data_IF_783412993245
#
_entry.id   IF_783412993245
#
_cell.length_a   1.000
_cell.length_b   1.000
_cell.length_c   1.000
_cell.angle_alpha   90.00
_cell.angle_beta   90.00
_cell.angle_gamma   90.00
#
_symmetry.space_group_name_H-M   'P 1'
#
loop_
_entity.id
_entity.type
_entity.pdbx_description
1 polymer ?
#
# COMPACT_ATOMS: atom_id res chain seq x y z
N UNK A 1 7.27 21.76 1.20
CA UNK A 1 9.04 21.10 0.77
C UNK A 1 9.28 22.15 -0.46
N UNK A 2 10.82 22.06 -0.25
CA UNK A 2 11.31 22.54 -1.73
C UNK A 2 10.58 21.70 -2.96
N UNK A 3 10.82 21.73 -4.06
CA UNK A 3 9.91 21.55 -5.44
C UNK A 3 11.58 20.33 -5.68
N UNK A 4 11.81 19.68 -5.16
CA UNK A 4 12.89 18.48 -6.09
C UNK A 4 12.73 18.56 -7.33
N UNK A 5 13.91 18.45 -7.62
CA UNK A 5 14.37 18.27 -9.18
C UNK A 5 13.56 17.07 -9.91
N UNK A 6 13.55 15.89 -9.21
CA UNK A 6 12.72 14.38 -9.12
C UNK A 6 11.31 14.37 -8.57
N UNK A 7 10.76 13.43 -9.10
CA UNK A 7 9.16 13.15 -8.28
C UNK A 7 9.34 12.60 -7.45
N UNK A 8 10.22 11.94 -7.08
CA UNK A 8 10.90 10.90 -5.80
C UNK A 8 11.22 12.12 -4.66
N UNK A 9 11.68 13.21 -4.74
CA UNK A 9 12.13 14.42 -3.78
C UNK A 9 11.06 14.74 -3.64
N UNK A 10 9.70 14.84 -3.80
CA UNK A 10 8.46 15.48 -3.12
C UNK A 10 8.28 14.62 -2.04
N UNK A 11 7.29 15.13 -1.34
CA UNK A 11 6.37 14.35 0.31
C UNK A 11 5.09 13.60 -0.60
N UNK A 12 5.57 12.32 -0.97
CA UNK A 12 4.37 11.47 -1.67
C UNK A 12 5.20 11.79 -3.38
N UNK A 13 5.14 10.85 -4.08
CA UNK A 13 5.45 11.10 -5.56
C UNK A 13 4.95 11.72 -6.07
N UNK A 14 5.39 12.23 -6.92
CA UNK A 14 4.42 12.98 -8.51
C UNK A 14 4.94 14.50 -8.64
N UNK A 15 4.82 14.94 -9.67
CA UNK A 15 5.32 16.17 -10.41
C UNK A 15 4.64 17.40 -10.44
N UNK A 16 3.35 17.18 -9.50
CA UNK A 16 2.81 18.31 -9.04
C UNK A 16 1.92 18.04 -7.76
N UNK A 17 1.49 18.85 -7.28
CA UNK A 17 0.98 18.94 -5.80
C UNK A 17 -0.41 18.04 -5.71
N UNK A 18 -0.74 17.05 -5.49
CA UNK A 18 -1.90 16.32 -5.38
C UNK A 18 -2.02 15.12 -6.37
N UNK A 19 -0.62 15.40 -7.51
CA UNK A 19 -0.91 14.09 -7.85
C UNK A 19 -0.48 12.61 -7.63
N UNK A 20 -1.55 11.91 -7.78
CA UNK A 20 -1.54 10.62 -7.36
C UNK A 20 -1.81 10.51 -5.74
N UNK A 21 -2.71 11.72 -5.58
CA UNK A 21 -2.98 11.65 -3.72
C UNK A 21 -4.70 11.04 -4.01
N UNK A 22 -4.92 10.49 -2.73
CA UNK A 22 -6.10 9.79 -2.63
C UNK A 22 -7.13 10.88 -1.14
N UNK A 23 -8.01 10.69 -1.56
CA UNK A 23 -9.28 12.18 -0.58
C UNK A 23 -10.16 10.90 0.20
N UNK A 24 -10.41 11.16 1.32
CA UNK A 24 -11.53 10.28 2.32
C UNK A 24 -12.42 11.71 2.12
N UNK A 25 -13.82 10.97 1.83
CA UNK A 25 -14.95 11.61 1.92
C UNK A 25 -16.26 10.60 2.79
N UNK A 26 -16.27 10.92 3.96
CA UNK A 26 -17.26 9.77 4.74
C UNK A 26 -18.86 10.72 5.06
N UNK A 27 -19.99 10.04 4.95
CA UNK A 27 -21.26 10.38 5.29
C UNK A 27 -21.40 10.45 6.56
N UNK A 28 -20.38 10.32 7.58
CA UNK A 28 -20.25 9.85 9.41
C UNK A 28 -19.01 11.16 9.55
N UNK A 29 -19.28 11.46 10.60
CA UNK A 29 -17.74 12.11 11.31
C UNK A 29 -16.45 11.65 11.44
N UNK A 30 -15.82 12.03 10.82
CA UNK A 30 -14.40 11.69 10.66
C UNK A 30 -13.74 12.09 11.98
N UNK A 31 -12.86 11.47 12.65
CA UNK A 31 -12.18 11.76 14.01
C UNK A 31 -11.06 12.05 13.65
N UNK A 32 -10.84 13.46 13.16
CA UNK A 32 -9.82 14.27 12.53
C UNK A 32 -8.95 14.47 13.93
N UNK A 33 -8.83 14.18 15.12
CA UNK A 33 -8.40 14.30 16.39
C UNK A 33 -7.34 13.25 16.45
N UNK A 34 -7.86 11.91 16.15
CA UNK A 34 -7.85 10.64 16.30
C UNK A 34 -6.99 10.06 14.68
N UNK A 35 -7.33 10.82 14.12
CA UNK A 35 -6.45 10.41 13.06
C UNK A 35 -4.79 10.02 12.89
N UNK A 36 -4.53 9.09 12.29
CA UNK A 36 -3.15 8.99 12.24
C UNK A 36 -2.68 8.81 11.00
N UNK A 37 -1.34 9.47 10.35
CA UNK A 37 -0.47 9.39 9.54
C UNK A 37 1.38 9.17 9.57
N UNK A 38 1.24 8.36 8.98
CA UNK A 38 2.63 7.68 8.63
C UNK A 38 3.33 7.68 6.99
N UNK A 39 3.20 9.34 6.93
CA UNK A 39 4.19 9.75 5.80
C UNK A 39 5.74 9.64 6.12
N UNK A 40 6.14 9.92 7.60
CA UNK A 40 7.16 9.93 7.91
C UNK A 40 8.04 8.87 8.63
N UNK A 41 7.49 7.57 8.62
CA UNK A 41 7.94 6.07 9.04
C UNK A 41 8.79 6.14 8.01
N UNK A 42 9.98 5.51 9.03
CA UNK A 42 11.27 5.05 7.89
C UNK A 42 10.99 3.51 7.17
N UNK A 43 11.07 3.41 6.09
CA UNK A 43 11.41 2.03 5.54
C UNK A 43 11.82 0.53 6.04
N UNK A 44 13.52 1.20 6.63
CA UNK A 44 14.16 0.62 7.77
C UNK A 44 13.77 0.31 8.91
N UNK A 45 12.60 0.93 9.66
CA UNK A 45 11.93 0.54 10.46
C UNK A 45 10.78 -0.57 10.46
N UNK A 46 10.13 -0.90 9.69
CA UNK A 46 9.36 -1.95 9.12
C UNK A 46 10.13 -3.52 9.37
N UNK A 47 9.23 -4.10 10.43
CA UNK A 47 9.97 -5.38 10.64
C UNK A 47 10.49 -6.39 9.36
N UNK A 48 11.82 -6.69 9.32
CA UNK A 48 11.91 -7.47 7.99
C UNK A 48 12.64 -6.97 7.14
N UNK A 49 12.34 -5.34 6.61
CA UNK A 49 12.83 -4.66 5.81
C UNK A 49 14.49 -4.91 5.69
N UNK A 50 14.84 -4.42 4.19
CA UNK A 50 15.91 -4.67 3.92
C UNK A 50 16.16 -3.49 2.72
N UNK A 51 17.47 -3.35 2.21
CA UNK A 51 17.80 -2.87 1.19
C UNK A 51 17.70 -3.18 0.15
N UNK A 52 16.58 -2.54 -0.84
CA UNK A 52 16.21 -3.45 -1.93
C UNK A 52 17.37 -3.08 -3.05
N UNK A 53 17.26 -3.99 -3.58
CA UNK A 53 18.44 -4.38 -4.56
C UNK A 53 18.34 -4.39 -6.45
N UNK A 54 18.74 -4.18 -7.29
CA UNK A 54 18.60 -4.37 -8.88
C UNK A 54 18.28 -5.59 -8.84
N UNK A 55 16.93 -5.97 -9.28
CA UNK A 55 17.20 -7.49 -9.32
C UNK A 55 16.21 -7.72 -10.91
N UNK A 56 15.76 -6.46 -11.38
CA UNK A 56 15.29 -6.80 -12.97
C UNK A 56 16.57 -6.78 -13.68
N UNK A 57 16.78 -7.35 -14.21
CA UNK A 57 18.15 -7.39 -14.85
C UNK A 57 18.55 -7.53 -16.65
N UNK A 58 17.08 -8.04 -17.22
CA UNK A 58 17.16 -7.70 -18.46
C UNK A 58 17.70 -6.86 -19.75
N UNK A 59 17.43 -5.64 -18.78
CA UNK A 59 17.68 -4.49 -19.70
C UNK A 59 18.85 -3.43 -18.73
N UNK A 60 20.09 -3.35 -18.82
CA UNK A 60 20.93 -2.74 -18.04
C UNK A 60 20.96 -1.27 -18.35
N UNK A 61 20.26 -1.00 -19.59
CA UNK A 61 20.00 0.76 -19.61
C UNK A 61 19.19 1.58 -19.19
N UNK A 62 18.26 0.26 -18.41
CA UNK A 62 17.40 1.32 -17.20
C UNK A 62 17.87 1.11 -15.55
N UNK A 63 19.05 0.72 -15.57
CA UNK A 63 20.10 1.16 -14.20
C UNK A 63 20.59 2.26 -13.55
N UNK A 64 20.22 2.79 -12.85
CA UNK A 64 20.95 4.08 -12.23
C UNK A 64 22.07 4.23 -12.60
N UNK A 65 22.68 5.15 -12.87
CA UNK A 65 24.38 5.33 -13.16
C UNK A 65 25.36 5.16 -12.48
N UNK A 66 26.14 3.78 -12.72
CA UNK A 66 27.33 3.38 -12.65
C UNK A 66 26.69 2.52 -11.41
N UNK A 67 25.31 1.71 -11.66
CA UNK A 67 25.10 0.63 -11.15
C UNK A 67 25.18 -0.86 -11.57
N UNK A 68 24.97 -1.86 -11.04
CA UNK A 68 24.68 -3.19 -11.66
C UNK A 68 23.78 -4.46 -11.26
N UNK A 69 23.41 -5.25 -12.11
CA UNK A 69 22.69 -5.96 -11.31
C UNK A 69 22.96 -7.00 -9.93
N UNK A 70 22.17 -7.01 -9.43
CA UNK A 70 22.31 -7.07 -7.76
C UNK A 70 22.95 -6.19 -6.97
N UNK A 71 23.02 -4.35 -7.29
CA UNK A 71 23.82 -3.51 -6.35
C UNK A 71 22.26 -3.08 -5.34
N UNK A 72 23.00 -2.58 -4.01
CA UNK A 72 21.67 -2.44 -3.42
C UNK A 72 21.61 -0.55 -3.90
N UNK A 73 19.99 -0.94 -4.10
CA UNK A 73 19.52 0.57 -4.19
C UNK A 73 20.09 1.99 -3.36
N UNK A 74 20.06 1.91 -2.28
CA UNK A 74 19.92 2.77 -1.32
C UNK A 74 22.26 2.58 -1.05
N UNK A 75 22.69 3.44 -0.29
CA UNK A 75 23.68 3.62 0.96
C UNK A 75 23.28 3.53 2.17
N UNK A 76 24.12 3.15 3.00
CA UNK A 76 23.70 2.75 4.53
C UNK A 76 22.98 3.99 5.08
N UNK A 77 23.54 5.30 4.37
CA UNK A 77 23.05 7.14 4.64
C UNK A 77 21.86 7.30 4.15
N UNK A 78 21.29 6.97 3.20
CA UNK A 78 19.89 6.99 2.33
C UNK A 78 19.21 6.06 2.75
N UNK A 79 19.08 5.08 3.33
CA UNK A 79 18.36 4.28 3.96
C UNK A 79 18.15 4.41 5.44
N UNK A 80 18.87 5.13 6.07
CA UNK A 80 18.74 5.71 7.38
C UNK A 80 17.69 6.69 7.22
N UNK A 81 16.99 7.24 6.20
CA UNK A 81 16.61 8.66 6.09
C UNK A 81 15.45 8.03 5.20
N UNK A 82 15.57 6.76 4.52
CA UNK A 82 14.42 6.63 3.48
C UNK A 82 13.02 6.31 3.74
N UNK A 83 12.04 7.12 3.91
CA UNK A 83 10.27 6.76 4.04
C UNK A 83 10.11 5.46 3.66
N UNK A 84 8.94 4.80 4.44
CA UNK A 84 8.23 3.77 3.43
C UNK A 84 7.40 4.07 2.57
N UNK A 85 6.46 5.12 2.83
CA UNK A 85 5.22 5.16 2.44
C UNK A 85 6.11 6.29 0.93
N UNK A 86 5.53 5.90 -0.14
CA UNK A 86 5.44 7.08 -1.50
C UNK A 86 4.60 7.77 -1.43
N UNK A 87 3.54 7.54 -0.76
CA UNK A 87 2.45 8.69 -0.97
C UNK A 87 2.34 9.06 0.29
N UNK A 88 1.07 8.29 1.33
CA UNK A 88 0.94 8.25 2.40
C UNK A 88 -0.04 7.07 2.84
N UNK A 89 0.21 6.67 4.15
CA UNK A 89 -0.24 5.37 4.87
C UNK A 89 -1.53 6.80 6.00
N UNK A 90 -2.97 6.18 5.62
CA UNK A 90 -3.51 7.16 6.80
C UNK A 90 -4.52 6.50 7.74
N UNK A 91 -4.70 6.22 8.91
CA UNK A 91 -5.77 5.54 9.71
C UNK A 91 -6.63 6.61 9.60
N UNK A 92 -7.54 6.49 9.84
CA UNK A 92 -9.04 7.70 10.02
C UNK A 92 -9.88 6.95 10.71
N UNK A 93 -10.39 7.24 12.07
CA UNK A 93 -11.26 7.18 12.53
C UNK A 93 -12.88 7.55 11.88
N UNK A 94 -13.76 6.52 11.83
CA UNK A 94 -15.06 6.93 11.23
C UNK A 94 -15.76 6.80 12.89
N UNK A 95 -17.09 7.71 12.88
CA UNK A 95 -17.68 7.80 14.29
C UNK A 95 -19.23 7.07 13.72
N UNK A 96 -19.23 5.93 13.82
CA UNK A 96 -20.87 5.63 13.07
C UNK A 96 -21.83 5.78 14.12
N UNK A 97 -22.89 6.33 14.32
CA UNK A 97 -24.22 6.36 15.13
C UNK A 97 -24.55 4.55 14.98
N UNK A 98 -25.06 3.88 15.90
CA UNK A 98 -25.54 3.04 16.21
C UNK A 98 -27.07 3.26 17.16
N UNK A 99 -27.82 2.30 16.90
CA UNK A 99 -28.93 2.56 18.10
C UNK A 99 -28.23 1.93 19.82
N UNK A 100 -26.99 1.52 19.27
CA UNK A 100 -26.67 1.22 21.23
C UNK A 100 -25.11 2.53 21.21
N UNK A 101 -25.32 3.71 20.51
CA UNK A 101 -24.13 4.49 20.61
C UNK A 101 -23.77 4.38 19.54
N UNK A 102 -22.36 5.08 19.44
CA UNK A 102 -21.20 5.12 18.31
C UNK A 102 -20.11 4.61 18.74
N UNK A 103 -20.11 3.39 16.95
CA UNK A 103 -19.37 2.81 16.84
C UNK A 103 -18.03 3.44 16.18
N UNK A 104 -16.69 3.14 16.52
CA UNK A 104 -15.87 3.50 15.67
C UNK A 104 -15.21 2.47 14.26
N UNK A 105 -15.56 3.00 13.07
CA UNK A 105 -14.41 1.89 12.18
C UNK A 105 -13.28 2.81 11.38
N UNK A 106 -12.45 2.55 11.80
CA UNK A 106 -10.57 2.37 11.41
C UNK A 106 -10.45 2.36 9.69
N UNK A 107 -10.99 3.69 8.96
CA UNK A 107 -10.26 3.77 7.32
C UNK A 107 -8.76 3.41 7.08
N UNK A 108 -8.57 2.39 6.95
CA UNK A 108 -6.91 2.00 6.78
C UNK A 108 -6.36 2.54 4.74
N UNK A 109 -5.97 3.48 4.87
CA UNK A 109 -5.72 4.11 3.78
C UNK A 109 -4.89 4.38 3.18
N UNK A 110 -4.19 3.56 1.73
CA UNK A 110 -2.93 4.26 1.27
C UNK A 110 -3.11 4.19 -0.31
N UNK A 111 -2.15 4.05 -0.95
CA UNK A 111 -1.72 4.34 -2.50
C UNK A 111 0.06 3.98 -2.58
N UNK A 112 0.55 2.23 -2.29
CA UNK A 112 1.59 2.48 -2.85
C UNK A 112 2.45 2.46 -4.01
N UNK A 113 3.38 2.58 -3.90
CA UNK A 113 4.07 2.63 -5.62
C UNK A 113 3.72 1.20 -6.20
N UNK A 114 3.10 1.81 -7.87
CA UNK A 114 3.39 0.31 -8.26
C UNK A 114 4.61 -0.53 -8.47
N UNK A 115 4.23 -1.83 -8.50
CA UNK A 115 5.61 -2.75 -8.69
C UNK A 115 6.03 -2.97 -10.04
N UNK A 116 6.72 -2.04 -10.83
CA UNK A 116 7.22 -0.89 -11.75
C UNK A 116 7.89 -0.07 -12.29
N UNK A 117 8.28 0.07 -13.32
CA UNK A 117 8.57 1.56 -14.01
C UNK A 117 10.15 1.51 -13.45
N UNK A 118 10.93 1.09 -12.31
CA UNK A 118 12.31 0.79 -12.29
C UNK A 118 12.76 -1.24 -12.51
N UNK A 119 14.24 -0.79 -11.75
CA UNK A 119 14.46 -2.45 -12.05
C UNK A 119 14.67 -2.93 -10.55
N UNK A 120 13.48 -2.89 -10.10
CA UNK A 120 13.40 -3.92 -8.60
C UNK A 120 13.06 -3.54 -7.15
N UNK A 121 13.63 -2.09 -7.19
CA UNK A 121 13.22 -1.01 -5.97
C UNK A 121 11.42 -0.98 -5.65
N UNK A 122 10.71 -0.51 -6.80
CA UNK A 122 9.29 -0.50 -6.29
C UNK A 122 8.22 -1.97 -6.08
N UNK A 123 8.95 -2.94 -6.83
CA UNK A 123 8.51 -4.29 -6.08
C UNK A 123 8.83 -4.49 -4.58
N UNK A 124 9.57 -4.11 -4.21
CA UNK A 124 10.33 -4.15 -2.61
C UNK A 124 9.45 -3.45 -2.38
N UNK A 125 9.30 -2.14 -2.44
CA UNK A 125 8.88 -0.91 -1.81
C UNK A 125 7.32 -0.83 -1.78
N UNK A 126 6.59 -1.28 -2.89
CA UNK A 126 4.95 -1.69 -2.95
C UNK A 126 4.89 -3.66 -2.05
N UNK A 127 5.97 -4.33 -1.96
CA UNK A 127 5.27 -5.10 -0.94
C UNK A 127 5.47 -4.54 0.40
N UNK A 128 6.47 -3.71 0.78
CA UNK A 128 6.25 -3.65 2.15
C UNK A 128 5.51 -2.44 2.58
N UNK A 129 4.65 -1.08 1.74
CA UNK A 129 4.09 -0.38 1.56
C UNK A 129 2.87 -1.41 2.41
N UNK A 130 2.23 -2.78 1.63
CA UNK A 130 1.36 -3.50 1.74
C UNK A 130 1.70 -4.12 3.09
N UNK A 131 2.75 -4.67 3.36
CA UNK A 131 3.32 -5.37 4.31
C UNK A 131 2.96 -4.25 5.82
N UNK A 132 3.36 -2.63 5.45
CA UNK A 132 2.83 -2.21 6.74
C UNK A 132 1.56 -2.53 7.17
N UNK A 133 0.22 -2.56 6.55
CA UNK A 133 -0.88 -2.56 6.93
C UNK A 133 -1.02 -4.10 7.83
N UNK A 134 -0.26 -5.13 7.23
CA UNK A 134 -0.32 -6.25 8.23
C UNK A 134 0.29 -6.41 9.17
N UNK A 135 1.00 -5.82 9.46
CA UNK A 135 1.73 -5.72 10.63
C UNK A 135 1.01 -4.30 11.42
N UNK A 136 0.57 -3.49 11.17
CA UNK A 136 -0.32 -2.67 11.58
C UNK A 136 -1.60 -2.94 12.53
N UNK A 137 -2.08 -3.91 11.54
CA UNK A 137 -3.46 -4.77 12.27
C UNK A 137 -3.17 -5.96 12.88
N UNK A 138 -1.69 -6.01 13.45
CA UNK A 138 -1.08 -7.11 14.68
C UNK A 138 -1.04 -6.66 15.40
N UNK A 139 -1.05 -4.97 16.17
CA UNK A 139 -0.50 -3.82 16.81
C UNK A 139 0.63 -4.15 16.70
N UNK A 140 1.87 -3.61 16.00
CA UNK A 140 3.19 -4.24 15.79
C UNK A 140 3.82 -2.70 16.79
N UNK A 141 4.52 -3.08 18.09
CA UNK A 141 5.15 -1.94 18.77
C UNK A 141 6.18 -1.10 18.36
N UNK A 142 6.74 -1.07 16.65
CA UNK A 142 7.17 -0.74 16.33
C UNK A 142 7.03 0.31 15.65
N UNK A 143 5.55 0.27 15.06
CA UNK A 143 5.47 1.32 14.30
C UNK A 143 5.03 2.57 15.67
N UNK A 144 5.03 3.81 14.64
CA UNK A 144 5.13 4.63 14.64
C UNK A 144 4.68 5.98 13.78
N UNK A 145 3.36 7.08 13.86
CA UNK A 145 2.83 7.70 13.00
C UNK A 145 3.81 8.95 12.90
N UNK A 146 3.33 10.18 12.76
CA UNK A 146 4.36 11.60 12.64
C UNK A 146 3.79 12.44 13.63
N UNK A 147 2.87 11.82 13.96
CA UNK A 147 2.68 12.59 15.76
C UNK A 147 3.91 11.86 16.63
N UNK A 148 4.64 10.82 16.71
CA UNK A 148 5.49 9.81 17.74
C UNK A 148 4.36 9.24 17.76
N UNK A 149 3.44 9.00 18.38
CA UNK A 149 2.65 7.97 18.78
C UNK A 149 2.76 6.70 18.58
N UNK A 150 3.31 5.32 19.10
CA UNK A 150 3.21 4.17 18.87
C UNK A 150 2.42 2.82 18.75
N UNK A 151 3.03 2.09 17.94
CA UNK A 151 1.99 0.54 18.17
C UNK A 151 0.90 1.26 16.74
N UNK A 152 0.34 -0.42 16.55
CA UNK A 152 -0.53 0.04 15.31
C UNK A 152 -2.13 -0.22 15.62
N UNK A 153 -2.84 -1.09 15.12
CA UNK A 153 -4.32 -0.76 15.29
C UNK A 153 -4.76 -2.18 17.07
N UNK A 154 -4.96 -0.93 17.68
CA UNK A 154 -5.60 -1.99 19.22
C UNK A 154 -6.47 -3.10 18.76
N UNK A 155 -6.22 -3.99 20.07
CA UNK A 155 -6.62 -5.49 19.40
C UNK A 155 -8.39 -5.16 19.78
N UNK A 156 -9.26 -5.72 18.56
CA UNK A 156 -10.80 -5.45 18.47
C UNK A 156 -11.41 -4.62 18.14
N UNK A 157 -10.33 -3.46 17.30
CA UNK A 157 -11.27 -2.65 16.57
C UNK A 157 -11.26 -3.03 15.12
N UNK A 158 -12.35 -2.00 15.34
CA UNK A 158 -12.93 -2.72 13.15
C UNK A 158 -12.48 -1.83 12.30
N UNK A 159 -12.06 -2.53 11.35
CA UNK A 159 -11.32 -1.77 10.05
C UNK A 159 -11.87 -2.01 8.67
N UNK A 160 -11.70 -1.14 7.75
CA UNK A 160 -11.93 -1.63 6.51
C UNK A 160 -10.34 -1.19 5.80
N UNK A 161 -9.53 -1.63 4.98
CA UNK A 161 -8.75 -1.12 4.64
C UNK A 161 -8.89 -1.09 2.74
N UNK A 162 -8.77 0.25 2.53
CA UNK A 162 -9.42 0.89 0.79
C UNK A 162 -8.28 1.44 0.86
N UNK A 163 -8.05 1.47 -1.15
CA UNK A 163 -7.25 1.83 -1.85
C UNK A 163 -6.66 1.26 -2.85
N UNK A 164 -6.23 1.92 -3.91
CA UNK A 164 -5.21 1.36 -4.69
C UNK A 164 -3.67 1.04 -4.36
N UNK A 165 -4.04 -0.43 -3.85
CA UNK A 165 -2.92 -1.21 -3.87
C UNK A 165 -1.79 -1.15 -4.71
N UNK A 166 -1.90 -1.07 -5.57
CA UNK A 166 -0.86 -1.77 -6.83
C UNK A 166 -0.81 -2.85 -6.64
N UNK A 167 -1.31 -4.13 -6.21
CA UNK A 167 -0.81 -5.14 -5.61
C UNK A 167 -2.12 -6.36 -5.78
N UNK A 168 -1.65 -6.90 -7.17
CA UNK A 168 -2.54 -7.96 -6.77
C UNK A 168 -2.17 -9.44 -6.13
N UNK A 169 -2.83 -10.43 -5.66
CA UNK A 169 -2.68 -11.08 -4.89
C UNK A 169 -2.04 -12.68 -5.55
N UNK A 170 -2.95 -12.40 -6.95
CA UNK A 170 -2.74 -13.66 -8.08
C UNK A 170 -2.03 -13.49 -9.28
N UNK A 171 -1.63 -12.14 -9.78
CA UNK A 171 -1.45 -12.12 -10.94
C UNK A 171 -0.43 -10.70 -10.59
N UNK A 172 0.89 -10.29 -11.93
CA UNK A 172 1.22 -8.81 -12.05
C UNK A 172 2.46 -9.27 -11.06
N UNK A 173 3.93 -8.71 -11.48
CA UNK A 173 5.28 -7.97 -11.19
C UNK A 173 5.53 -8.07 -9.76
N UNK A 174 3.98 -7.70 -8.81
CA UNK A 174 4.42 -7.48 -7.15
C UNK A 174 4.72 -8.93 -6.80
N UNK A 175 4.72 -8.84 -5.08
CA UNK A 175 5.30 -9.99 -4.36
C UNK A 175 3.75 -10.03 -3.87
N UNK A 176 3.02 -10.96 -5.01
CA UNK A 176 1.69 -11.14 -4.64
C UNK A 176 1.54 -12.17 -3.23
N UNK A 177 2.56 -12.89 -2.33
CA UNK A 177 2.45 -13.12 -1.13
C UNK A 177 2.45 -12.42 -0.08
N UNK A 178 2.54 -10.92 -0.54
CA UNK A 178 2.58 -9.80 0.87
C UNK A 178 0.63 -9.44 1.15
N UNK A 179 -0.13 -9.64 -0.35
CA UNK A 179 -1.31 -9.39 -0.41
C UNK A 179 -1.71 -10.48 0.29
N UNK A 180 -1.55 -11.83 0.02
CA UNK A 180 -1.73 -13.09 0.13
C UNK A 180 -2.13 -13.24 1.75
N UNK A 181 -0.87 -13.07 2.56
CA UNK A 181 -0.41 -13.63 3.90
C UNK A 181 -1.25 -12.11 4.61
N UNK A 182 -1.90 -10.73 4.19
CA UNK A 182 -2.42 -9.50 4.45
C UNK A 182 -4.02 -10.23 4.60
N UNK A 183 -4.51 -10.93 3.39
CA UNK A 183 -6.00 -11.58 3.05
C UNK A 183 -6.15 -13.08 4.10
N UNK A 184 -5.17 -13.47 4.20
CA UNK A 184 -5.14 -14.98 4.76
C UNK A 184 -5.23 -14.73 6.65
N UNK A 185 -4.78 -13.68 6.87
CA UNK A 185 -4.46 -13.17 8.47
C UNK A 185 -5.83 -13.17 8.87
N UNK A 186 -6.02 -14.01 10.31
CA UNK A 186 -7.41 -14.08 11.52
C UNK A 186 -7.72 -12.72 11.56
N UNK A 187 -7.20 -11.25 11.32
CA UNK A 187 -7.55 -10.27 11.89
C UNK A 187 -8.67 -9.84 10.77
N UNK A 188 -8.93 -10.24 9.35
CA UNK A 188 -9.42 -10.15 8.99
C UNK A 188 -10.67 -11.06 7.96
N UNK A 189 -11.78 -10.23 7.70
CA UNK A 189 -12.90 -11.30 7.38
C UNK A 189 -12.59 -12.15 6.19
N UNK A 190 -12.17 -13.33 6.25
CA UNK A 190 -12.56 -14.18 5.25
C UNK A 190 -12.98 -14.18 4.03
N UNK A 191 -14.76 -14.02 4.51
CA UNK A 191 -15.50 -13.73 3.60
C UNK A 191 -15.45 -12.70 2.52
N UNK A 192 -14.99 -11.71 2.93
CA UNK A 192 -14.56 -10.37 2.36
C UNK A 192 -13.32 -11.04 1.43
N UNK A 193 -12.03 -11.71 1.88
CA UNK A 193 -11.22 -11.06 1.16
C UNK A 193 -11.30 -12.55 0.07
N UNK A 194 -11.53 -13.93 0.84
CA UNK A 194 -11.40 -15.05 -0.22
C UNK A 194 -12.36 -15.85 -0.49
N UNK A 195 -13.88 -15.37 0.39
CA UNK A 195 -15.48 -15.98 0.25
C UNK A 195 -16.32 -14.85 -0.39
N UNK A 196 -17.83 -15.65 -0.03
CA UNK A 196 -18.71 -15.14 -1.04
C UNK A 196 -19.21 -13.45 -0.94
N UNK A 197 -18.33 -12.52 -0.31
CA UNK A 197 -18.61 -11.62 0.10
C UNK A 197 -17.47 -10.72 -0.44
N UNK A 198 -16.73 -11.29 -1.78
CA UNK A 198 -15.33 -10.60 -2.22
C UNK A 198 -16.50 -9.86 -2.92
N UNK A 199 -16.10 -8.56 -3.57
CA UNK A 199 -16.16 -7.91 -4.25
C UNK A 199 -16.29 -8.15 -5.81
N UNK A 200 -17.27 -8.13 -6.75
CA UNK A 200 -16.84 -8.65 -8.27
C UNK A 200 -17.01 -7.41 -9.21
N UNK A 201 -17.32 -7.23 -10.15
CA UNK A 201 -17.68 -6.43 -11.16
C UNK A 201 -17.36 -7.62 -12.62
N UNK A 202 -18.35 -7.18 -13.74
CA UNK A 202 -18.53 -7.61 -15.46
C UNK A 202 -17.61 -6.61 -15.82
N UNK A 203 -16.72 -5.29 -15.47
CA UNK A 203 -16.61 -4.22 -16.44
C UNK A 203 -15.21 -4.94 -16.83
N UNK A 204 -14.65 -6.06 -16.50
CA UNK A 204 -13.18 -5.74 -16.81
C UNK A 204 -13.31 -6.82 -17.45
N UNK A 205 -14.59 -8.09 -18.11
CA UNK A 205 -14.63 -9.11 -19.20
C UNK A 205 -15.29 -7.71 -20.18
N UNK A 206 -15.85 -6.67 -20.03
CA UNK A 206 -16.01 -5.65 -20.90
C UNK A 206 -14.58 -5.03 -21.60
N UNK A 207 -14.25 -4.12 -20.74
CA UNK A 207 -13.03 -3.13 -21.32
C UNK A 207 -11.75 -3.84 -21.09
N UNK A 208 -11.34 -5.03 -20.12
CA UNK A 208 -9.59 -5.30 -20.40
C UNK A 208 -9.91 -7.18 -20.94
N UNK A 209 -10.95 -6.98 -22.10
CA UNK A 209 -11.16 -8.90 -22.91
C UNK A 209 -9.63 -9.75 -22.65
N UNK A 210 -8.97 -8.71 -23.33
CA UNK A 210 -7.51 -9.70 -24.08
C UNK A 210 -6.51 -9.99 -22.58
N UNK A 211 -6.78 -9.13 -21.69
CA UNK A 211 -5.98 -9.24 -20.43
C UNK A 211 -6.73 -10.15 -19.58
N UNK A 212 -8.03 -9.68 -18.97
CA UNK A 212 -8.81 -10.42 -18.28
C UNK A 212 -8.92 -12.16 -19.17
N UNK A 213 -9.03 -12.49 -20.00
CA UNK A 213 -8.81 -13.76 -20.53
C UNK A 213 -7.83 -14.63 -19.89
N UNK A 214 -6.37 -14.14 -19.04
CA UNK A 214 -5.43 -15.17 -19.08
C UNK A 214 -5.35 -14.64 -17.26
N UNK A 215 -6.12 -13.48 -16.51
CA UNK A 215 -6.21 -13.68 -15.15
C UNK A 215 -7.42 -14.99 -14.67
N UNK A 216 -6.65 -15.19 -13.08
CA UNK A 216 -7.19 -16.79 -13.01
C UNK A 216 -8.35 -16.58 -12.57
N UNK A 217 -8.79 -14.61 -11.84
CA UNK A 217 -9.85 -14.33 -11.33
C UNK A 217 -10.95 -12.96 -11.98
N UNK A 218 -10.85 -13.30 -13.67
CA UNK A 218 -11.25 -12.35 -13.84
C UNK A 218 -12.08 -11.00 -13.73
N UNK A 219 -13.68 -11.35 -12.40
CA UNK A 219 -14.61 -10.57 -12.39
C UNK A 219 -14.01 -9.99 -10.86
N UNK A 220 -12.54 -10.32 -11.14
CA UNK A 220 -12.13 -9.33 -9.52
C UNK A 220 -10.99 -7.70 -10.36
N UNK A 221 -10.69 -8.41 -11.01
CA UNK A 221 -9.75 -7.17 -12.07
C UNK A 221 -10.85 -5.97 -11.86
N UNK A 222 -9.82 -4.59 -11.59
CA UNK A 222 -10.43 -3.41 -10.90
C UNK A 222 -9.94 -2.35 -11.83
N UNK A 223 -8.17 -2.84 -12.47
CA UNK A 223 -7.39 -2.10 -13.34
C UNK A 223 -7.90 -2.11 -15.10
N UNK A 224 -7.54 -1.21 -15.81
CA UNK A 224 -7.95 -1.27 -17.28
C UNK A 224 -6.21 -2.40 -17.92
N UNK A 225 -5.63 -2.42 -16.84
CA UNK A 225 -4.36 -2.76 -17.17
C UNK A 225 -4.13 -4.79 -16.55
N UNK A 226 -6.02 -5.27 -16.48
CA UNK A 226 -6.32 -6.56 -16.34
C UNK A 226 -5.65 -7.21 -14.56
N UNK A 227 -5.87 -6.45 -13.78
CA UNK A 227 -5.04 -6.34 -12.40
C UNK A 227 -6.08 -6.17 -11.61
N UNK A 228 -5.84 -7.03 -10.43
CA UNK A 228 -7.10 -6.34 -8.92
C UNK A 228 -6.22 -5.76 -7.72
N UNK A 229 -6.08 -4.29 -7.71
CA UNK A 229 -5.35 -3.31 -7.60
C UNK A 229 -6.17 -2.83 -6.40
N UNK A 230 -7.59 -2.48 -6.85
CA UNK A 230 -8.21 -1.48 -5.97
C UNK A 230 -8.48 -1.99 -4.73
N UNK A 231 -8.77 -2.09 -3.21
CA UNK A 231 -9.71 -2.71 -2.33
C UNK A 231 -10.48 -1.90 -1.44
#
# INVERSE_FOLDING_TARGET
GNAGTLPGDAWGFGLYHGQYAFALMSKYEIDTANTRTFQEFKWKDLEGATIPTITVCDDPSKFPTGMVCGDEWYTNDEWAEVRLSSKNHVDAPILIPTKDGTETVHLLMSHPTPPAFDVGKNIEQNAAEVDFWHQYIQNKSFIYDDSGKTGGLEQGQHFVMMGDQNLDPVDGDGISSVMQDLHNDALVNQDVTNGSLYPTSYGAAEHAVDKSSSHPQPNRITSTFGLAVDY
#
